data_IF_061115512439
#
_entry.id   IF_061115512439
#
_cell.length_a   1.000
_cell.length_b   1.000
_cell.length_c   1.000
_cell.angle_alpha   90.00
_cell.angle_beta   90.00
_cell.angle_gamma   90.00
#
_symmetry.space_group_name_H-M   'P 1'
#
loop_
_entity.id
_entity.type
_entity.pdbx_description
1 polymer ?
#
# COMPACT_ATOMS: atom_id res chain seq x y z
N UNK A 1 -9.98 28.04 -16.07
CA UNK A 1 -9.35 27.92 -17.14
C UNK A 1 -8.29 26.80 -16.72
N UNK A 2 -8.26 25.51 -17.07
CA UNK A 2 -7.35 24.73 -16.84
C UNK A 2 -6.13 24.52 -17.58
N UNK A 3 -5.02 24.86 -16.89
CA UNK A 3 -3.93 25.10 -17.30
C UNK A 3 -2.80 23.97 -17.41
N UNK A 4 -3.17 22.79 -16.59
CA UNK A 4 -2.32 21.46 -16.96
C UNK A 4 -3.34 20.71 -16.10
N UNK A 5 -3.57 19.37 -16.56
CA UNK A 5 -3.83 18.16 -16.38
C UNK A 5 -2.82 16.93 -16.21
N UNK A 6 -2.79 16.72 -15.29
CA UNK A 6 -2.09 14.96 -14.80
C UNK A 6 -2.86 14.23 -14.47
N UNK A 7 -2.78 12.70 -14.91
CA UNK A 7 -3.29 11.34 -14.35
C UNK A 7 -2.10 10.37 -13.76
N UNK A 8 -2.22 10.32 -12.58
CA UNK A 8 -0.98 9.07 -11.87
C UNK A 8 -1.81 7.82 -11.87
N UNK A 9 -1.20 6.65 -12.24
CA UNK A 9 -2.09 5.70 -11.60
C UNK A 9 -0.55 4.58 -11.10
N UNK A 10 -1.23 3.90 -9.97
CA UNK A 10 -0.56 2.95 -9.12
C UNK A 10 -1.48 2.14 -8.95
N UNK A 11 -0.89 1.03 -7.86
CA UNK A 11 -1.41 -0.16 -7.18
C UNK A 11 -1.08 -0.04 -6.08
N UNK A 12 -2.20 -1.28 -5.57
CA UNK A 12 -1.95 -1.75 -4.03
C UNK A 12 -0.91 -2.52 -3.37
N UNK A 13 -0.70 -2.73 -2.27
CA UNK A 13 -0.06 -3.98 -1.72
C UNK A 13 -0.77 -4.53 -1.02
N UNK A 14 0.27 -5.62 -0.68
CA UNK A 14 0.22 -6.54 0.61
C UNK A 14 1.12 -6.65 1.55
N UNK A 15 0.78 -7.02 2.67
CA UNK A 15 1.77 -7.52 4.07
C UNK A 15 3.02 -8.83 3.82
N UNK A 16 4.18 -7.98 3.71
CA UNK A 16 4.95 -9.38 3.59
C UNK A 16 6.11 -9.53 5.15
N UNK A 17 6.33 -8.50 5.67
CA UNK A 17 6.68 -8.43 6.98
C UNK A 17 5.67 -6.69 7.87
N UNK A 18 5.40 -6.70 8.85
CA UNK A 18 4.33 -6.09 9.02
C UNK A 18 5.69 -4.65 10.08
N UNK A 19 5.68 -3.57 9.65
CA UNK A 19 6.63 -2.24 10.21
C UNK A 19 5.81 -1.65 11.54
N UNK A 20 5.30 -1.94 12.09
CA UNK A 20 4.76 -1.10 12.81
C UNK A 20 5.51 -1.88 14.65
N UNK A 21 5.88 -3.00 14.23
CA UNK A 21 6.61 -3.27 15.68
C UNK A 21 7.69 -2.63 15.33
N UNK A 22 8.54 -2.77 14.52
CA UNK A 22 10.47 -2.16 14.21
C UNK A 22 10.51 -0.63 13.40
N UNK A 23 9.36 -0.47 12.77
CA UNK A 23 10.06 0.56 12.02
C UNK A 23 10.78 0.10 10.44
N UNK A 24 10.71 -1.29 10.62
CA UNK A 24 11.00 -1.84 9.26
C UNK A 24 9.84 -2.84 8.80
N UNK A 25 10.02 -2.68 7.31
CA UNK A 25 8.83 -3.61 7.00
C UNK A 25 9.11 -3.90 5.65
N UNK A 26 8.32 -4.60 4.98
CA UNK A 26 7.97 -5.32 3.53
C UNK A 26 6.91 -5.61 2.69
N UNK A 27 6.56 -5.13 1.81
CA UNK A 27 5.32 -5.22 1.16
C UNK A 27 5.53 -6.19 -0.21
N UNK A 28 4.47 -6.43 -1.00
CA UNK A 28 4.64 -6.94 -2.40
C UNK A 28 3.34 -6.41 -2.99
N UNK A 29 3.53 -5.73 -4.19
CA UNK A 29 2.62 -4.93 -4.93
C UNK A 29 1.28 -6.03 -5.51
N UNK A 30 0.42 -5.53 -5.85
CA UNK A 30 -0.98 -6.35 -6.38
C UNK A 30 -1.35 -5.45 -7.45
N UNK A 31 -2.00 -5.67 -8.25
CA UNK A 31 -2.51 -5.26 -9.68
C UNK A 31 -4.05 -4.38 -9.26
N UNK A 32 -4.32 -4.42 -7.63
CA UNK A 32 -5.35 -3.46 -7.96
C UNK A 32 -4.94 -2.21 -7.90
N UNK A 33 -6.15 -1.35 -8.99
CA UNK A 33 -5.31 -0.16 -8.76
C UNK A 33 -6.26 1.01 -8.62
N UNK A 34 -5.05 2.18 -8.62
CA UNK A 34 -5.52 3.58 -7.80
C UNK A 34 -5.13 4.55 -9.04
N UNK A 35 -6.08 5.44 -9.38
CA UNK A 35 -5.93 6.33 -10.17
C UNK A 35 -6.05 8.13 -9.77
N UNK A 36 -5.00 9.08 -9.62
CA UNK A 36 -5.46 10.60 -9.15
C UNK A 36 -5.31 11.10 -10.32
N UNK A 37 -6.03 12.19 -10.49
CA UNK A 37 -6.08 13.24 -11.64
C UNK A 37 -6.30 14.16 -10.71
N UNK A 38 -5.03 15.21 -10.79
CA UNK A 38 -4.62 16.82 -10.59
C UNK A 38 -4.68 18.07 -12.04
N UNK A 39 -5.64 18.86 -11.37
CA UNK A 39 -5.79 19.89 -12.37
C UNK A 39 -5.48 20.85 -11.79
N UNK A 40 -4.70 21.62 -12.46
CA UNK A 40 -4.30 23.29 -11.91
C UNK A 40 -5.21 24.44 -12.73
N UNK A 41 -5.48 24.63 -11.80
CA UNK A 41 -6.30 25.92 -12.73
C UNK A 41 -6.25 27.60 -11.65
N UNK A 42 -6.51 28.30 -13.08
CA UNK A 42 -6.74 29.67 -12.97
C UNK A 42 -7.63 29.91 -11.55
N UNK A 43 -7.09 30.61 -10.59
CA UNK A 43 -7.99 30.76 -8.69
C UNK A 43 -7.41 30.25 -8.11
N UNK A 44 -8.12 30.76 -6.69
CA UNK A 44 -7.27 30.08 -5.41
C UNK A 44 -7.96 29.24 -4.93
N UNK A 45 -7.33 28.19 -3.88
CA UNK A 45 -8.00 27.13 -3.28
C UNK A 45 -7.65 25.63 -3.76
N UNK A 46 -7.80 24.53 -3.04
CA UNK A 46 -7.41 23.38 -3.12
C UNK A 46 -9.08 22.35 -3.03
N UNK A 47 -9.43 21.83 -3.91
CA UNK A 47 -10.80 21.24 -4.14
C UNK A 47 -10.60 19.60 -4.14
N UNK A 48 -11.20 18.77 -3.05
CA UNK A 48 -11.32 17.71 -3.60
C UNK A 48 -12.03 17.15 -3.24
N UNK A 49 -12.93 16.15 -4.30
CA UNK A 49 -14.61 15.54 -3.61
C UNK A 49 -14.33 14.50 -2.94
N UNK A 50 -13.27 13.94 -2.52
CA UNK A 50 -12.88 12.98 -2.01
C UNK A 50 -12.86 12.85 -0.32
N UNK A 51 -13.32 11.56 -0.23
CA UNK A 51 -13.49 11.51 1.29
C UNK A 51 -12.39 11.78 2.15
N UNK A 52 -10.70 11.71 1.84
CA UNK A 52 -9.68 12.04 2.44
C UNK A 52 -9.08 13.64 2.33
N UNK A 53 -9.81 14.18 2.64
CA UNK A 53 -9.82 15.75 2.27
C UNK A 53 -9.22 16.64 2.84
N UNK A 54 -8.41 15.92 4.29
CA UNK A 54 -6.92 16.46 4.90
C UNK A 54 -5.58 15.59 4.78
N UNK A 55 -5.47 14.70 4.57
CA UNK A 55 -4.34 13.88 3.41
C UNK A 55 -4.28 14.57 2.07
N UNK A 56 -5.05 14.62 1.40
CA UNK A 56 -5.28 15.09 0.37
C UNK A 56 -4.57 16.80 0.15
N UNK A 57 -5.07 17.57 0.42
CA UNK A 57 -4.69 18.98 1.07
C UNK A 57 -3.05 19.10 1.58
N UNK A 58 -2.58 17.93 2.26
CA UNK A 58 -1.32 18.21 3.27
C UNK A 58 -0.59 17.90 2.28
N UNK A 59 -0.92 16.61 0.99
CA UNK A 59 -0.16 16.22 0.11
C UNK A 59 0.29 17.42 -1.05
N UNK A 60 -0.85 18.37 -1.40
CA UNK A 60 -0.85 19.48 -2.49
C UNK A 60 -0.24 20.50 -1.59
N UNK A 61 0.26 20.84 -0.57
CA UNK A 61 0.66 21.69 0.26
C UNK A 61 1.95 21.86 0.43
N UNK A 62 2.45 20.27 0.60
CA UNK A 62 3.42 19.59 0.55
C UNK A 62 4.60 19.18 -0.70
N UNK A 63 3.36 19.31 -1.76
CA UNK A 63 4.22 19.15 -3.39
C UNK A 63 3.79 20.19 -3.96
N UNK A 64 3.17 21.24 -4.45
CA UNK A 64 3.52 22.51 -4.84
C UNK A 64 3.98 23.44 -4.16
N UNK A 65 4.67 24.45 -4.79
CA UNK A 65 5.24 25.47 -4.41
C UNK A 65 3.96 26.38 -3.97
N UNK A 66 4.41 27.16 -2.57
CA UNK A 66 3.32 28.62 -2.56
C UNK A 66 2.91 29.49 -3.50
N UNK A 67 3.92 29.90 -4.19
CA UNK A 67 3.81 30.63 -4.95
C UNK A 67 2.92 30.46 -6.43
N UNK A 68 2.82 29.03 -6.56
CA UNK A 68 2.02 28.56 -7.40
C UNK A 68 0.57 28.65 -7.22
N UNK A 69 0.25 28.09 -5.94
CA UNK A 69 -0.72 27.90 -5.25
C UNK A 69 -1.85 29.21 -4.84
N UNK A 70 -0.78 30.39 -5.03
CA UNK A 70 -1.34 32.21 -4.27
C UNK A 70 -2.21 32.15 -6.15
N UNK A 71 -1.86 31.95 -6.86
CA UNK A 71 -2.01 32.17 -8.39
C UNK A 71 -3.56 31.19 -8.65
N UNK A 72 -3.26 30.13 -8.48
CA UNK A 72 -3.80 28.75 -8.93
C UNK A 72 -4.84 27.87 -7.76
N UNK A 73 -5.36 27.27 -8.36
CA UNK A 73 -6.61 26.49 -7.62
C UNK A 73 -5.96 24.88 -7.90
N UNK A 74 -6.08 23.86 -7.28
CA UNK A 74 -5.92 22.65 -7.62
C UNK A 74 -7.03 22.13 -7.42
N UNK A 75 -7.11 21.01 -8.03
CA UNK A 75 -8.27 20.10 -8.24
C UNK A 75 -8.10 18.82 -8.52
N UNK A 76 -8.51 18.21 -6.96
CA UNK A 76 -7.72 16.51 -6.97
C UNK A 76 -9.24 15.43 -6.83
N UNK A 77 -9.30 14.64 -8.37
CA UNK A 77 -10.33 14.11 -7.96
C UNK A 77 -9.27 12.32 -7.77
N UNK A 78 -9.56 11.09 -7.29
CA UNK A 78 -9.25 10.11 -7.15
C UNK A 78 -10.22 8.86 -7.31
N UNK A 79 -9.67 7.90 -8.00
CA UNK A 79 -10.67 6.83 -7.89
C UNK A 79 -9.69 5.50 -7.66
N UNK A 80 -10.53 4.40 -7.02
CA UNK A 80 -9.62 3.39 -6.98
C UNK A 80 -10.44 1.99 -6.66
N UNK A 81 -9.89 1.05 -6.95
CA UNK A 81 -10.56 -0.28 -7.05
C UNK A 81 -10.13 -1.53 -5.17
N UNK A 82 -8.85 -0.23 -4.53
CA UNK A 82 -8.82 -0.92 -3.81
C UNK A 82 -9.27 -0.95 -2.62
N UNK A 83 -9.93 -1.97 -1.76
CA UNK A 83 -10.69 -2.01 -0.52
C UNK A 83 -10.40 -1.41 0.23
N UNK A 84 -11.14 0.04 1.06
CA UNK A 84 -10.65 0.99 2.18
C UNK A 84 -10.62 -0.06 3.81
N UNK A 85 -9.05 0.17 4.47
CA UNK A 85 -9.71 -0.12 5.60
C UNK A 85 -9.19 -1.76 5.99
N UNK A 86 -8.99 -2.58 5.12
CA UNK A 86 -8.58 -3.96 4.91
C UNK A 86 -7.03 -4.13 4.88
N UNK A 87 -6.15 -3.27 5.02
CA UNK A 87 -4.87 -3.52 5.25
C UNK A 87 -4.22 -3.33 3.89
N UNK A 88 -5.05 -3.41 2.59
CA UNK A 88 -4.26 -3.51 1.12
C UNK A 88 -3.90 -2.18 0.66
N UNK A 89 -3.15 -1.51 1.40
CA UNK A 89 -2.47 -0.29 1.40
C UNK A 89 -3.20 1.26 0.79
N UNK A 90 -4.43 1.02 0.73
CA UNK A 90 -5.23 2.09 0.25
C UNK A 90 -4.69 3.49 0.55
N UNK A 91 -4.53 3.75 1.35
CA UNK A 91 -4.13 5.32 2.01
C UNK A 91 -2.30 5.57 1.21
N UNK A 92 -1.86 4.83 1.21
CA UNK A 92 -0.35 5.05 0.66
C UNK A 92 -0.26 4.93 -0.85
N UNK A 93 -1.07 4.29 -1.41
CA UNK A 93 -1.08 4.37 -2.86
C UNK A 93 -2.10 5.38 -3.44
N UNK A 94 -3.14 6.15 -2.41
CA UNK A 94 -3.61 7.14 -2.75
C UNK A 94 -2.69 8.00 -2.46
N UNK A 95 -2.43 7.93 -1.32
CA UNK A 95 -1.09 9.19 -1.26
C UNK A 95 0.31 9.19 -2.20
N UNK A 96 0.48 8.52 -3.02
CA UNK A 96 1.96 8.24 -3.42
C UNK A 96 1.08 8.79 -5.54
N UNK A 97 -0.05 8.15 -5.69
CA UNK A 97 -0.88 9.18 -6.72
C UNK A 97 -1.16 10.39 -6.59
N UNK A 98 -1.64 11.21 -5.63
CA UNK A 98 -1.95 12.15 -5.36
C UNK A 98 -0.58 13.03 -5.72
N UNK A 99 0.74 12.76 -4.57
CA UNK A 99 1.88 13.28 -5.06
C UNK A 99 2.35 13.25 -6.03
N UNK A 100 2.65 11.97 -6.66
CA UNK A 100 2.84 11.86 -8.23
C UNK A 100 2.20 13.03 -9.09
N UNK A 101 0.59 12.67 -9.44
CA UNK A 101 0.18 13.93 -10.27
C UNK A 101 0.42 15.05 -9.97
N UNK A 102 0.25 15.94 -8.38
CA UNK A 102 0.38 17.00 -8.17
C UNK A 102 2.06 17.28 -8.61
N UNK A 103 3.21 16.54 -8.11
CA UNK A 103 4.68 16.48 -8.39
C UNK A 103 4.94 17.10 -10.13
N UNK A 104 4.24 16.45 -10.69
CA UNK A 104 4.14 16.29 -12.48
C UNK A 104 3.68 17.43 -12.65
N UNK A 105 2.12 18.04 -11.90
CA UNK A 105 2.36 19.51 -12.92
C UNK A 105 3.13 20.96 -12.40
N UNK A 106 3.94 20.27 -11.66
CA UNK A 106 4.96 22.07 -11.44
C UNK A 106 5.94 21.45 -11.59
N UNK A 107 6.81 20.41 -12.01
CA UNK A 107 8.05 19.56 -12.75
C UNK A 107 8.15 18.10 -13.16
N UNK A 108 8.47 17.91 -14.51
CA UNK A 108 8.31 16.79 -14.87
C UNK A 108 9.11 16.00 -14.52
N UNK A 109 10.83 16.19 -14.34
CA UNK A 109 11.23 15.60 -14.24
C UNK A 109 11.46 15.18 -12.76
N UNK A 110 10.49 15.23 -12.16
CA UNK A 110 10.39 14.73 -10.39
C UNK A 110 11.39 13.32 -10.23
N UNK A 111 11.94 12.96 -9.12
CA UNK A 111 12.12 11.98 -8.42
C UNK A 111 11.74 11.59 -8.00
N UNK A 112 11.61 10.12 -7.75
CA UNK A 112 10.79 9.10 -7.57
C UNK A 112 10.81 9.13 -5.88
N UNK A 113 12.20 8.86 -5.38
CA UNK A 113 12.17 9.34 -3.79
C UNK A 113 11.29 10.26 -3.33
N UNK A 114 11.57 11.72 -3.86
CA UNK A 114 10.84 13.08 -3.32
C UNK A 114 9.56 12.78 -3.62
N UNK A 115 9.20 12.04 -4.71
CA UNK A 115 7.57 11.90 -5.03
C UNK A 115 7.09 11.53 -3.37
N UNK A 116 7.83 9.79 -3.13
CA UNK A 116 7.14 9.27 -1.84
C UNK A 116 7.83 9.82 -0.67
N UNK A 117 8.59 10.43 -0.18
CA UNK A 117 8.96 11.23 0.67
C UNK A 117 8.02 12.77 1.17
N UNK A 118 7.31 13.30 0.26
CA UNK A 118 6.43 13.97 -0.12
C UNK A 118 4.94 13.45 0.46
N UNK A 119 4.18 12.21 -0.36
CA UNK A 119 3.35 11.41 0.38
C UNK A 119 3.25 11.00 1.68
N UNK A 120 4.64 11.24 2.17
CA UNK A 120 4.96 10.21 3.39
C UNK A 120 4.85 10.60 4.41
N UNK A 121 5.39 11.80 4.30
CA UNK A 121 5.25 13.05 5.35
C UNK A 121 4.18 13.68 5.15
N UNK A 122 3.27 13.48 4.24
CA UNK A 122 1.87 14.49 4.30
C UNK A 122 1.16 13.41 4.88
N UNK A 123 0.99 12.19 4.82
CA UNK A 123 0.46 10.88 5.21
C UNK A 123 1.18 10.78 7.17
N UNK A 124 2.01 11.02 7.35
CA UNK A 124 2.14 11.14 8.63
C UNK A 124 1.37 12.96 9.06
N UNK A 125 1.50 13.91 8.72
CA UNK A 125 0.83 15.22 9.04
C UNK A 125 -0.70 14.93 9.30
N UNK A 126 -1.14 13.82 8.18
CA UNK A 126 -2.72 13.70 8.09
C UNK A 126 -2.71 12.55 9.23
N UNK A 127 -1.81 12.26 10.19
CA UNK A 127 -2.36 11.06 11.33
C UNK A 127 -2.91 9.84 10.46
N UNK A 128 -2.50 9.30 9.11
CA UNK A 128 -3.23 7.75 8.93
C UNK A 128 -2.06 7.38 8.76
N UNK A 129 -0.78 7.38 9.39
CA UNK A 129 -0.16 6.39 9.49
C UNK A 129 0.53 6.48 10.56
N UNK A 130 1.36 5.56 11.02
CA UNK A 130 2.19 5.95 12.44
C UNK A 130 3.55 5.60 12.26
N UNK A 131 3.79 5.11 11.48
CA UNK A 131 5.72 5.22 11.08
C UNK A 131 6.08 5.30 9.60
N UNK A 132 5.34 6.14 9.26
CA UNK A 132 5.15 6.61 7.81
C UNK A 132 5.05 5.28 6.71
N UNK A 133 4.90 4.44 6.77
CA UNK A 133 4.67 3.08 6.22
C UNK A 133 5.50 3.24 4.50
N UNK A 134 6.23 3.83 4.60
CA UNK A 134 7.17 3.44 3.29
C UNK A 134 7.68 2.40 2.70
N UNK A 135 7.11 0.90 3.38
CA UNK A 135 7.44 0.20 3.04
C UNK A 135 6.24 -0.23 1.51
N UNK A 136 4.74 0.42 2.34
CA UNK A 136 3.73 0.41 1.49
C UNK A 136 3.98 1.02 0.15
N UNK A 137 4.01 2.79 0.64
CA UNK A 137 4.46 3.29 -0.37
C UNK A 137 4.93 2.81 -1.22
N UNK A 138 6.82 2.21 -1.21
CA UNK A 138 7.48 1.66 -2.04
C UNK A 138 7.15 0.52 -2.79
N UNK A 139 6.20 -0.72 -2.30
CA UNK A 139 5.52 -1.60 -2.93
C UNK A 139 4.49 -1.09 -4.46
N UNK A 140 3.80 0.37 -3.44
CA UNK A 140 2.57 0.59 -4.49
C UNK A 140 3.05 1.00 -5.59
N UNK A 141 4.37 2.24 -5.35
CA UNK A 141 5.00 2.47 -6.42
C UNK A 141 6.03 2.31 -7.42
N UNK A 142 6.68 0.67 -6.85
CA UNK A 142 7.63 0.72 -7.31
C UNK A 142 7.19 -0.97 -8.38
N UNK A 143 5.87 -1.55 -7.34
CA UNK A 143 5.84 -2.87 -7.57
C UNK A 143 6.55 -3.76 -7.08
N UNK A 144 6.38 -5.27 -7.27
CA UNK A 144 7.41 -6.12 -6.92
C UNK A 144 7.62 -6.28 -5.40
N UNK A 145 8.44 -7.33 -4.21
CA UNK A 145 8.90 -6.68 -3.42
C UNK A 145 9.36 -5.42 -2.94
N UNK A 146 9.43 -4.74 -2.21
CA UNK A 146 9.88 -3.51 -1.07
C UNK A 146 10.18 -3.96 0.20
N UNK A 147 11.36 -3.68 0.47
CA UNK A 147 12.08 -3.76 2.23
C UNK A 147 12.80 -2.99 2.48
N UNK A 148 12.13 -2.03 3.64
CA UNK A 148 12.39 -0.98 3.98
C UNK A 148 12.39 -0.53 5.10
N UNK A 149 13.33 0.56 5.65
CA UNK A 149 13.79 0.95 7.00
C UNK A 149 12.08 2.21 6.94
N UNK A 150 11.42 2.51 8.09
CA UNK A 150 10.25 3.36 7.32
C UNK A 150 11.20 5.10 8.07
N UNK A 151 12.09 4.78 9.23
CA UNK A 151 12.21 5.77 9.80
C UNK A 151 13.62 6.43 8.82
N UNK A 152 14.51 6.05 8.29
CA UNK A 152 15.19 6.38 7.34
C UNK A 152 14.33 6.48 6.40
N UNK A 153 13.69 5.86 5.69
CA UNK A 153 13.34 6.27 4.20
C UNK A 153 13.81 5.68 3.38
N UNK A 154 14.35 4.34 3.66
CA UNK A 154 15.66 3.84 3.20
C UNK A 154 15.00 2.64 2.64
N UNK A 155 15.19 2.32 1.00
CA UNK A 155 14.85 1.32 0.38
C UNK A 155 16.22 -0.08 0.83
N UNK A 156 15.95 -0.96 1.51
CA UNK A 156 17.12 -1.54 1.83
C UNK A 156 17.16 -2.90 0.49
N UNK A 157 15.88 -3.57 -0.16
CA UNK A 157 16.21 -4.04 -0.61
C UNK A 157 14.36 -4.03 -2.16
N UNK A 158 14.43 -3.97 -3.45
CA UNK A 158 13.50 -3.65 -4.12
C UNK A 158 13.77 -5.16 -5.41
N UNK A 159 12.99 -5.94 -5.43
CA UNK A 159 13.19 -7.01 -6.69
C UNK A 159 11.61 -7.18 -7.10
N UNK A 160 11.49 -8.00 -8.48
CA UNK A 160 10.39 -8.02 -8.94
C UNK A 160 9.90 -9.23 -8.53
N UNK A 161 8.43 -9.82 -8.65
CA UNK A 161 8.21 -11.25 -7.81
C UNK A 161 8.44 -11.97 -9.15
N UNK A 162 8.18 -13.10 -8.74
CA UNK A 162 7.70 -14.17 -10.16
C UNK A 162 6.07 -13.54 -10.77
N UNK A 163 6.26 -13.50 -12.21
CA UNK A 163 5.40 -12.77 -13.12
C UNK A 163 3.76 -14.04 -13.00
N UNK A 164 4.03 -15.11 -12.52
CA UNK A 164 2.67 -15.83 -12.68
C UNK A 164 2.14 -16.21 -11.10
N UNK A 165 2.73 -15.03 -10.77
CA UNK A 165 2.19 -15.13 -8.93
C UNK A 165 0.96 -14.13 -8.92
N UNK A 166 -0.34 -14.78 -8.08
CA UNK A 166 -1.66 -14.26 -7.88
C UNK A 166 -2.20 -14.00 -6.27
N UNK A 167 -2.48 -12.76 -5.79
CA UNK A 167 -2.66 -13.00 -4.37
C UNK A 167 -4.68 -13.02 -4.33
N UNK A 168 -4.92 -14.30 -3.74
CA UNK A 168 -6.32 -14.53 -3.23
C UNK A 168 -6.56 -13.93 -1.76
N UNK A 169 -7.45 -12.67 -1.39
CA UNK A 169 -7.64 -11.90 -1.00
C UNK A 169 -8.56 -12.00 -0.35
N UNK A 170 -9.08 -12.39 1.36
CA UNK A 170 -10.23 -12.74 1.88
C UNK A 170 -10.67 -11.47 2.87
N UNK A 171 -11.94 -10.91 2.56
CA UNK A 171 -12.76 -9.72 3.28
C UNK A 171 -12.94 -10.10 4.53
N UNK A 172 -12.61 -10.25 5.35
CA UNK A 172 -14.03 -10.88 6.38
C UNK A 172 -14.84 -9.22 6.55
N UNK A 173 -16.14 -10.02 6.53
CA UNK A 173 -17.41 -9.21 6.67
C UNK A 173 -17.78 -8.33 8.20
N UNK A 174 -16.54 -9.72 9.27
CA UNK A 174 -17.11 -9.00 10.77
C UNK A 174 -16.07 -8.50 11.71
N UNK A 175 -15.03 -9.14 10.65
CA UNK A 175 -13.45 -8.75 12.03
C UNK A 175 -13.01 -7.42 11.87
N UNK A 176 -12.63 -7.08 13.32
CA UNK A 176 -12.19 -6.07 13.66
C UNK A 176 -10.54 -6.38 14.00
N UNK A 177 -10.12 -4.49 13.47
CA UNK A 177 -8.64 -4.77 13.66
C UNK A 177 -8.50 -4.64 15.08
N UNK A 178 -7.23 -5.76 15.52
CA UNK A 178 -6.97 -6.28 17.08
C UNK A 178 -5.66 -4.52 17.88
N UNK A 179 -5.48 -4.89 18.35
CA UNK A 179 -4.64 -3.68 19.50
C UNK A 179 -3.47 -3.78 19.23
N UNK A 180 -3.05 -2.81 17.58
CA UNK A 180 -1.79 -2.57 17.62
C UNK A 180 -0.68 -1.94 18.74
N UNK A 181 -0.74 -1.83 19.79
CA UNK A 181 0.01 -1.62 20.98
C UNK A 181 0.56 -3.07 21.26
N UNK A 182 0.00 -4.02 21.18
CA UNK A 182 0.67 -5.29 21.65
C UNK A 182 2.01 -5.61 20.65
N UNK A 183 1.65 -5.67 19.38
CA UNK A 183 3.04 -5.72 18.19
C UNK A 183 4.57 -5.46 19.07
N UNK A 184 4.64 -4.26 19.31
CA UNK A 184 5.88 -3.65 20.67
C UNK A 184 6.64 -5.23 21.20
N UNK A 185 5.40 -5.79 21.96
CA UNK A 185 5.98 -6.72 22.92
C UNK A 185 6.89 -8.14 22.37
N UNK A 186 6.52 -8.78 20.35
CA UNK A 186 6.94 -9.09 19.88
C UNK A 186 7.87 -8.94 18.78
N UNK A 187 8.32 -7.79 19.25
CA UNK A 187 9.71 -6.73 18.30
C UNK A 187 11.06 -7.86 17.51
N UNK A 188 11.21 -8.29 18.63
CA UNK A 188 12.40 -8.72 18.20
C UNK A 188 12.30 -10.20 17.04
N UNK A 189 10.95 -10.95 17.80
CA UNK A 189 10.80 -12.13 16.79
C UNK A 189 9.71 -11.03 15.18
N UNK A 190 9.32 -9.84 14.98
CA UNK A 190 9.24 -8.97 13.97
C UNK A 190 10.49 -8.91 12.92
N UNK A 191 11.68 -8.31 14.45
CA UNK A 191 12.97 -8.26 13.74
C UNK A 191 13.20 -9.62 13.16
N UNK A 192 13.04 -11.01 13.45
CA UNK A 192 13.36 -12.14 12.70
C UNK A 192 12.48 -12.12 11.25
N UNK A 193 11.63 -12.06 11.37
CA UNK A 193 10.93 -11.73 10.07
C UNK A 193 11.37 -10.91 9.15
N UNK A 194 11.85 -9.64 9.71
CA UNK A 194 12.44 -8.61 8.93
C UNK A 194 13.79 -8.71 8.04
N UNK A 195 14.73 -9.70 9.23
CA UNK A 195 15.80 -10.02 8.48
C UNK A 195 15.35 -11.08 7.17
N UNK A 196 14.85 -12.24 7.30
CA UNK A 196 13.90 -12.83 6.00
C UNK A 196 13.71 -12.27 5.14
N UNK A 197 12.84 -11.14 5.18
CA UNK A 197 12.52 -10.78 3.96
C UNK A 197 13.67 -9.82 3.29
N UNK A 198 14.82 -9.29 4.24
CA UNK A 198 16.15 -8.56 3.89
C UNK A 198 17.34 -9.70 3.30
N UNK A 199 17.15 -10.88 3.39
CA UNK A 199 17.61 -12.04 2.41
C UNK A 199 16.77 -12.96 1.61
N UNK A 200 15.59 -12.10 1.29
CA UNK A 200 14.93 -12.20 0.29
C UNK A 200 14.28 -13.85 -0.18
N UNK A 201 13.92 -13.91 1.62
CA UNK A 201 13.43 -14.98 1.66
C UNK A 201 11.71 -14.53 2.01
N UNK A 202 10.93 -14.25 1.14
CA UNK A 202 10.37 -13.76 1.51
C UNK A 202 8.70 -14.22 1.63
N UNK A 203 8.52 -15.84 1.56
CA UNK A 203 7.57 -16.42 1.79
C UNK A 203 7.64 -16.78 3.54
N UNK A 204 8.56 -17.34 3.95
CA UNK A 204 9.31 -17.40 4.89
C UNK A 204 9.05 -16.37 5.98
N UNK A 205 9.03 -14.92 5.55
CA UNK A 205 9.14 -13.83 6.10
C UNK A 205 7.50 -13.57 6.49
N UNK A 206 6.44 -13.98 5.49
CA UNK A 206 5.10 -13.33 5.30
C UNK A 206 4.46 -14.57 5.99
N UNK A 207 5.13 -16.06 6.09
CA UNK A 207 4.39 -17.06 6.98
C UNK A 207 4.59 -16.58 8.17
N UNK A 208 5.57 -16.34 8.86
CA UNK A 208 6.21 -15.95 10.20
C UNK A 208 5.41 -14.97 10.83
N UNK A 209 5.01 -13.51 9.82
CA UNK A 209 4.68 -12.42 10.22
C UNK A 209 3.17 -12.63 10.42
N UNK A 210 2.81 -13.53 9.65
CA UNK A 210 1.20 -14.06 9.58
C UNK A 210 0.78 -14.93 11.33
N UNK A 211 1.35 -15.26 11.69
CA UNK A 211 1.95 -15.89 12.98
C UNK A 211 1.87 -14.71 14.07
N UNK A 212 2.75 -14.26 14.02
CA UNK A 212 3.21 -13.45 14.87
C UNK A 212 1.78 -12.04 14.95
N UNK A 213 1.15 -12.05 13.81
CA UNK A 213 0.06 -10.75 13.72
C UNK A 213 -1.09 -11.59 14.28
N UNK A 214 -1.62 -12.48 13.82
CA UNK A 214 -2.82 -13.76 14.96
C UNK A 214 -2.57 -13.61 16.19
N UNK A 215 -1.17 -14.09 16.57
CA UNK A 215 -1.15 -14.49 18.03
C UNK A 215 -1.50 -12.51 18.60
N UNK A 216 -0.47 -11.75 18.43
CA UNK A 216 -0.52 -10.30 19.02
C UNK A 216 -1.83 -9.88 18.64
N UNK A 217 -2.74 -9.81 17.66
CA UNK A 217 -3.75 -9.12 17.66
C UNK A 217 -4.80 -10.34 18.36
N UNK A 218 -4.87 -11.43 18.38
CA UNK A 218 -5.80 -11.93 18.59
C UNK A 218 -7.01 -12.80 17.47
N UNK A 219 -5.96 -12.72 16.21
CA UNK A 219 -6.85 -12.75 14.97
C UNK A 219 -7.19 -14.42 14.95
N UNK A 220 -8.41 -14.90 14.46
CA UNK A 220 -8.30 -15.87 13.59
C UNK A 220 -7.48 -16.20 12.71
N UNK A 221 -6.77 -17.43 12.99
CA UNK A 221 -5.38 -18.12 11.97
C UNK A 221 -5.51 -18.73 11.19
N UNK A 222 -6.68 -19.57 11.29
CA UNK A 222 -7.64 -20.99 10.81
C UNK A 222 -7.76 -20.47 9.09
N UNK A 223 -8.05 -19.64 8.09
CA UNK A 223 -8.24 -19.25 6.79
C UNK A 223 -6.78 -19.18 6.42
N UNK A 224 -5.68 -18.84 7.37
CA UNK A 224 -4.33 -18.61 6.66
C UNK A 224 -3.76 -20.11 6.70
N UNK A 225 -4.37 -21.18 7.35
CA UNK A 225 -3.41 -22.75 7.53
C UNK A 225 -4.51 -23.16 6.03
N UNK A 226 -5.69 -22.92 6.47
CA UNK A 226 -6.25 -23.59 5.26
C UNK A 226 -5.57 -22.74 3.31
N UNK A 227 -5.59 -21.70 3.59
CA UNK A 227 -4.69 -21.31 2.51
C UNK A 227 -3.27 -21.79 2.01
N UNK A 228 -2.47 -22.23 2.90
CA UNK A 228 -1.12 -22.86 2.25
C UNK A 228 -1.86 -24.17 2.71
N UNK A 229 -2.41 -24.99 3.18
CA UNK A 229 -2.87 -26.74 2.92
C UNK A 229 -3.11 -26.73 1.13
N UNK A 230 -3.80 -25.31 0.84
CA UNK A 230 -4.40 -25.68 -0.39
C UNK A 230 -3.29 -25.19 -1.47
N UNK A 231 -2.71 -24.68 -1.47
CA UNK A 231 -1.10 -24.37 -2.35
C UNK A 231 -0.64 -22.73 -2.19
N UNK A 232 -1.27 -21.95 -1.29
CA UNK A 232 -0.78 -21.14 -1.36
C UNK A 232 1.11 -21.43 -0.93
N UNK A 233 1.84 -20.64 -1.36
CA UNK A 233 3.21 -20.36 -1.10
C UNK A 233 3.56 -19.66 -0.05
N UNK A 234 2.42 -18.91 0.11
CA UNK A 234 2.59 -17.94 1.68
C UNK A 234 0.85 -17.08 1.76
N UNK A 235 0.61 -17.42 2.92
CA UNK A 235 0.01 -16.20 3.40
C UNK A 235 0.13 -15.35 5.00
N UNK A 236 -1.09 -14.41 5.13
CA UNK A 236 -0.58 -13.97 5.97
C UNK A 236 -2.06 -12.76 6.30
N UNK A 237 -2.14 -12.55 7.28
CA UNK A 237 -2.99 -11.21 7.38
C UNK A 237 -1.92 -9.76 7.06
N UNK A 238 -3.02 -8.98 5.79
CA UNK A 238 -2.33 -8.00 5.52
C UNK A 238 -2.33 -6.77 6.26
N UNK A 239 -1.34 -5.97 6.11
CA UNK A 239 -0.75 -4.55 7.44
C UNK A 239 -1.46 -4.69 8.64
N UNK A 240 -2.66 -3.81 9.10
CA UNK A 240 -3.52 -3.83 10.32
C UNK A 240 -4.27 -4.88 10.60
N UNK A 241 -4.79 -5.55 9.57
CA UNK A 241 -5.90 -6.23 9.29
C UNK A 241 -7.23 -5.26 8.36
N UNK A 242 -8.62 -6.22 8.61
CA UNK A 242 -8.59 -7.65 8.47
C UNK A 242 -8.13 -8.64 7.61
N UNK A 243 -7.94 -7.87 6.36
CA UNK A 243 -7.56 -8.89 5.26
C UNK A 243 -6.56 -10.13 5.52
N UNK A 244 -7.12 -11.26 5.01
CA UNK A 244 -5.68 -12.21 4.93
C UNK A 244 -5.52 -12.20 3.66
N UNK A 245 -3.91 -12.15 3.04
CA UNK A 245 -3.88 -12.48 1.53
C UNK A 245 -3.13 -13.68 1.35
N UNK A 246 -3.15 -14.67 0.74
CA UNK A 246 -2.70 -16.17 -0.15
C UNK A 246 -2.09 -15.77 -1.24
N UNK A 247 -0.50 -15.84 -0.98
CA UNK A 247 0.04 -15.85 -2.34
C UNK A 247 0.13 -17.14 -3.07
N UNK A 248 -0.40 -17.28 -4.17
CA UNK A 248 0.13 -18.15 -5.18
C UNK A 248 0.15 -18.85 -6.30
N UNK A 249 0.55 -19.58 -7.63
CA UNK A 249 0.37 -19.93 -8.67
C UNK A 249 -1.03 -20.10 -9.18
N UNK A 250 -1.26 -20.08 -10.23
CA UNK A 250 -2.84 -20.35 -11.03
C UNK A 250 -3.59 -21.34 -10.40
N UNK A 251 -2.91 -22.34 -10.78
CA UNK A 251 -3.56 -23.61 -10.46
C UNK A 251 -4.40 -24.31 -9.32
N UNK A 252 -3.99 -22.87 -8.05
CA UNK A 252 -4.32 -23.27 -6.94
C UNK A 252 -5.11 -21.79 -6.56
N UNK A 253 -5.77 -21.06 -7.28
CA UNK A 253 -6.59 -20.05 -6.82
C UNK A 253 -7.81 -20.84 -6.89
N UNK A 254 -8.54 -21.50 -6.95
CA UNK A 254 -9.67 -21.95 -7.08
C UNK A 254 -9.85 -22.55 -5.86
N UNK A 255 -8.52 -23.32 -5.60
CA UNK A 255 -8.95 -24.44 -4.16
C UNK A 255 -8.86 -23.50 -2.88
N UNK A 256 -7.56 -22.43 -2.92
CA UNK A 256 -7.92 -21.59 -1.75
C UNK A 256 -9.38 -20.51 -1.88
N UNK A 257 -9.81 -20.17 -2.99
CA UNK A 257 -11.00 -19.48 -3.16
C UNK A 257 -12.11 -20.15 -2.01
N UNK A 258 -12.14 -21.63 -2.61
CA UNK A 258 -13.09 -22.72 -2.22
C UNK A 258 -12.82 -22.33 -0.70
N UNK A 259 -11.56 -22.54 0.20
CA UNK A 259 -11.03 -22.94 1.50
C UNK A 259 -11.65 -21.70 2.11
N UNK A 260 -11.71 -20.56 1.57
CA UNK A 260 -12.02 -19.01 2.03
C UNK A 260 -13.40 -18.84 2.13
N UNK A 261 -13.86 -20.00 1.14
CA UNK A 261 -15.55 -19.54 0.90
C UNK A 261 -16.49 -20.23 2.26
N UNK A 262 -15.43 -21.26 3.10
CA UNK A 262 -15.86 -21.48 4.38
C UNK A 262 -16.05 -20.81 5.91
N UNK A 263 -15.69 -19.39 5.42
CA UNK A 263 -15.56 -18.39 6.27
C UNK A 263 -16.47 -16.83 5.47
N UNK A 264 -17.44 -16.08 6.77
CA UNK A 264 -17.68 -15.41 6.64
C UNK A 264 -17.16 -13.80 5.97
N UNK A 265 -17.61 -13.79 4.52
CA UNK A 265 -16.37 -12.88 3.82
C UNK A 265 -16.65 -12.71 1.88
N UNK A 266 -15.65 -11.93 1.99
CA UNK A 266 -15.50 -12.13 0.35
C UNK A 266 -14.45 -12.65 -0.53
N UNK A 267 -13.80 -13.12 -1.37
CA UNK A 267 -12.62 -13.00 -1.80
C UNK A 267 -12.66 -11.99 -3.09
N UNK A 268 -10.95 -11.53 -3.54
CA UNK A 268 -10.62 -11.08 -4.66
C UNK A 268 -9.40 -11.11 -4.81
N UNK A 269 -9.08 -12.10 -6.05
CA UNK A 269 -8.16 -12.26 -6.63
C UNK A 269 -7.55 -10.96 -7.51
N UNK A 270 -5.83 -10.93 -7.29
CA UNK A 270 -5.39 -9.64 -7.91
C UNK A 270 -3.91 -10.53 -8.31
N UNK A 271 -3.59 -10.50 -9.35
CA UNK A 271 -2.28 -10.60 -9.98
C UNK A 271 -1.43 -10.04 -9.17
N UNK A 272 -0.09 -10.39 -9.04
CA UNK A 272 0.98 -9.56 -8.48
C UNK A 272 1.36 -8.45 -9.43
N UNK A 273 1.43 -7.06 -8.95
CA UNK A 273 1.85 -6.14 -9.93
C UNK A 273 3.59 -6.18 -9.57
N UNK A 274 4.40 -5.93 -10.94
CA UNK A 274 5.73 -5.43 -10.69
C UNK A 274 6.23 -3.98 -11.47
N UNK A 275 4.94 -3.80 -12.11
CA UNK A 275 5.52 -2.34 -13.01
C UNK A 275 5.33 -1.05 -11.58
N UNK A 276 6.26 -0.20 -12.29
CA UNK A 276 6.16 1.20 -11.55
C UNK A 276 4.95 2.12 -11.61
N UNK A 277 4.59 2.76 -10.65
CA UNK A 277 3.81 4.12 -10.96
C UNK A 277 4.09 4.92 -12.34
N UNK A 278 3.17 5.28 -13.14
CA UNK A 278 2.96 6.04 -14.07
C UNK A 278 2.36 7.49 -14.15
N UNK A 279 2.35 8.34 -14.76
CA UNK A 279 1.99 9.27 -14.81
C UNK A 279 2.01 10.03 -16.21
N UNK A 280 0.57 10.32 -16.21
CA UNK A 280 0.84 11.29 -18.00
C UNK A 280 0.06 12.49 -17.88
N UNK A 281 0.53 13.53 -19.13
CA UNK A 281 -0.41 15.06 -18.84
C UNK A 281 -1.30 14.08 -19.58
N UNK A 282 -2.65 14.80 -19.45
CA UNK A 282 -3.86 15.01 -20.42
C UNK A 282 -3.89 16.47 -20.65
N UNK A 283 -3.64 17.38 -20.34
CA UNK A 283 -3.99 18.71 -21.03
C UNK A 283 -2.57 19.75 -20.38
N UNK A 284 -1.70 20.40 -21.23
CA UNK A 284 -0.79 20.92 -20.60
C UNK A 284 -0.50 22.08 -21.92
#
# INVERSE_FOLDING_TARGET
MIKKRVRATLHGAISIVNALATCSGSALGISLRVTAEAELRVGEGTRSPTANGKLIRNIVYNTIPKDVLAENSVYINVDSEIPIGFGLKSSSAVSDAVALACSKLVNEEIEDHTVLDRAVLASLDAKVTVTGAYDDASACYFGGFAVTNNRTHEIIRHQKAPDNLFASIFLPKAARRGNMSKLSTMSDLFGEAFKLATAGEYWKAMNLNGMLLSTSLSAEYEPVIKAIKKGAVAASISGNGPAIAAVSYEESIEDIKAAFANFNGSVIVSKINNEKAMAETLVG
#
